data_IF_842323391040
#
_entry.id   IF_842323391040
#
_cell.length_a   1.000
_cell.length_b   1.000
_cell.length_c   1.000
_cell.angle_alpha   90.00
_cell.angle_beta   90.00
_cell.angle_gamma   90.00
#
_symmetry.space_group_name_H-M   'P 1'
#
loop_
_entity.id
_entity.type
_entity.pdbx_description
1 polymer ?
#
# COMPACT_ATOMS: atom_id res chain seq x y z
N UNK A 1 -16.01 12.60 -1.54
CA UNK A 1 -16.69 11.97 -0.38
C UNK A 1 -15.37 11.38 0.68
N UNK A 2 -15.74 11.58 2.40
CA UNK A 2 -14.59 10.87 3.02
C UNK A 2 -14.05 9.75 2.71
N UNK A 3 -14.44 8.31 2.52
CA UNK A 3 -14.43 7.25 1.83
C UNK A 3 -13.57 6.81 0.84
N UNK A 4 -13.04 7.82 0.17
CA UNK A 4 -12.49 8.04 -1.86
C UNK A 4 -13.20 7.30 -2.66
N UNK A 5 -14.94 7.70 -2.55
CA UNK A 5 -15.74 6.39 -3.02
C UNK A 5 -15.78 7.53 -4.90
N UNK A 6 -15.33 8.55 -4.60
CA UNK A 6 -15.49 9.54 -5.66
C UNK A 6 -13.79 9.19 -6.57
N UNK A 7 -13.21 8.25 -6.24
CA UNK A 7 -11.63 8.73 -6.71
C UNK A 7 -10.86 9.91 -6.34
N UNK A 8 -11.10 9.72 -5.22
CA UNK A 8 -10.47 11.22 -4.46
C UNK A 8 -8.37 10.44 -4.07
N UNK A 9 -8.88 9.00 -3.54
CA UNK A 9 -7.29 8.21 -3.41
C UNK A 9 -7.47 6.89 -3.64
N UNK A 10 -6.54 6.15 -3.97
CA UNK A 10 -6.56 4.49 -3.59
C UNK A 10 -6.09 4.17 -2.43
N UNK A 11 -6.06 3.12 -1.93
CA UNK A 11 -5.28 2.65 -0.91
C UNK A 11 -4.91 1.45 -1.01
N UNK A 12 -3.61 0.80 -0.45
CA UNK A 12 -3.26 -0.70 -0.68
C UNK A 12 -3.13 -0.85 0.79
N UNK A 13 -4.16 -1.90 1.11
CA UNK A 13 -3.83 -3.04 2.25
C UNK A 13 -2.42 -3.63 2.52
N UNK A 14 -1.44 -3.44 3.45
CA UNK A 14 0.09 -4.31 3.44
C UNK A 14 -0.35 -5.21 4.85
N UNK A 15 -1.09 -5.08 5.66
CA UNK A 15 -1.47 -6.40 6.32
C UNK A 15 -2.76 -6.46 7.12
N UNK A 16 -3.17 -7.43 7.48
CA UNK A 16 -4.32 -7.82 8.18
C UNK A 16 -4.60 -8.63 8.98
N UNK A 17 -5.91 -8.72 10.29
CA UNK A 17 -6.00 -10.12 10.63
C UNK A 17 -6.28 -11.17 10.46
N UNK A 18 -6.32 -11.46 8.47
CA UNK A 18 -6.21 -12.80 8.51
C UNK A 18 -5.40 -13.07 7.78
N UNK A 19 -3.80 -12.45 7.62
CA UNK A 19 -3.01 -12.97 6.57
C UNK A 19 -2.09 -13.57 7.72
N UNK A 20 -1.34 -14.23 7.13
CA UNK A 20 -0.13 -15.05 7.69
C UNK A 20 1.20 -14.20 7.14
N UNK A 21 1.35 -13.29 6.19
CA UNK A 21 2.33 -12.91 6.01
C UNK A 21 2.22 -11.17 6.12
N UNK A 22 2.58 -9.94 6.36
CA UNK A 22 2.50 -9.19 6.08
C UNK A 22 3.35 -8.49 4.53
N UNK A 23 3.25 -7.46 3.83
CA UNK A 23 3.71 -6.78 3.17
C UNK A 23 4.48 -5.95 3.49
N UNK A 24 6.28 -5.97 3.21
CA UNK A 24 7.27 -4.89 3.38
C UNK A 24 7.75 -4.56 2.14
N UNK A 25 7.64 -3.06 2.21
CA UNK A 25 7.48 -2.29 1.30
C UNK A 25 8.87 -1.62 1.11
N UNK A 26 9.89 -2.55 0.62
CA UNK A 26 11.40 -2.23 0.71
C UNK A 26 11.79 -0.51 -0.12
N UNK A 27 11.13 -0.30 -1.41
CA UNK A 27 11.36 0.87 -1.90
C UNK A 27 10.31 1.39 -2.88
N UNK A 28 9.89 2.71 -2.68
CA UNK A 28 9.03 3.53 -3.49
C UNK A 28 9.51 4.57 -3.88
N UNK A 29 8.90 5.28 -4.43
CA UNK A 29 8.80 6.91 -4.82
C UNK A 29 7.50 7.25 -4.89
N UNK A 30 7.66 9.01 -4.44
CA UNK A 30 6.54 9.27 -4.51
C UNK A 30 6.70 10.42 -6.13
N UNK A 31 5.34 9.61 -7.40
CA UNK A 31 5.58 10.55 -8.10
C UNK A 31 3.99 11.31 -9.13
N UNK A 32 4.45 12.19 -9.72
CA UNK A 32 2.98 12.68 -9.72
C UNK A 32 2.50 13.00 -11.66
N UNK A 33 1.63 11.79 -11.84
CA UNK A 33 0.51 11.89 -12.94
C UNK A 33 -0.26 12.37 -12.98
N UNK A 34 -0.02 13.71 -13.78
CA UNK A 34 -1.31 14.79 -14.26
C UNK A 34 -1.53 15.63 -12.76
N UNK A 35 -2.69 15.55 -12.48
CA UNK A 35 -3.41 16.18 -10.96
C UNK A 35 -2.71 15.22 -9.63
N UNK A 36 -3.07 14.19 -10.28
CA UNK A 36 -2.38 12.79 -8.67
C UNK A 36 -1.05 12.44 -8.23
N UNK A 37 -1.28 12.56 -7.14
CA UNK A 37 0.11 11.89 -6.57
C UNK A 37 -0.19 10.50 -6.60
N UNK A 38 1.01 9.43 -6.44
CA UNK A 38 1.08 8.07 -6.70
C UNK A 38 2.40 8.10 -5.65
N UNK A 39 2.25 6.55 -4.93
CA UNK A 39 3.47 5.65 -4.25
C UNK A 39 3.42 4.67 -5.00
N UNK A 40 4.56 5.37 -6.04
CA UNK A 40 4.62 4.25 -6.54
C UNK A 40 5.92 2.99 -6.14
N UNK A 41 5.25 1.67 -5.77
CA UNK A 41 6.70 0.40 -5.23
C UNK A 41 6.85 -0.17 -6.11
N UNK A 42 8.05 -0.25 -6.45
CA UNK A 42 9.61 -0.85 -7.35
C UNK A 42 9.37 -2.58 -6.47
N UNK A 43 9.72 -2.34 -4.79
CA UNK A 43 10.62 -3.81 -4.48
C UNK A 43 9.54 -3.92 -3.17
N UNK A 44 8.89 -5.04 -2.85
CA UNK A 44 8.55 -5.66 -1.60
C UNK A 44 8.87 -6.79 -2.01
N UNK A 45 8.45 -7.24 -0.30
CA UNK A 45 8.71 -8.54 0.42
C UNK A 45 7.67 -9.27 0.96
N UNK A 46 7.10 -10.27 1.01
CA UNK A 46 6.27 -10.83 2.40
C UNK A 46 7.13 -11.29 3.06
N UNK A 47 6.33 -10.76 4.45
CA UNK A 47 7.47 -11.21 6.04
C UNK A 47 6.31 -12.05 6.97
N UNK A 48 6.81 -12.80 7.15
CA UNK A 48 5.96 -13.39 8.45
C UNK A 48 5.85 -12.73 9.60
N UNK A 49 4.06 -12.85 10.15
CA UNK A 49 3.45 -12.17 11.32
C UNK A 49 4.38 -13.07 12.29
N UNK A 50 4.64 -11.75 13.72
CA UNK A 50 5.27 -12.73 14.63
C UNK A 50 4.73 -12.84 15.35
N UNK A 51 4.30 -14.08 15.89
CA UNK A 51 3.31 -15.12 16.67
C UNK A 51 2.38 -15.34 16.19
N UNK A 52 2.17 -16.20 15.10
CA UNK A 52 1.32 -17.13 14.29
C UNK A 52 2.31 -18.30 14.03
#
# INVERSE_FOLDING_TARGET
TPCGEAGEYHTLVIDGPIFKKRIVVLESEIVQRQEHWFLDISRCILEDKAGR
#
